data_IF_392991488254
#
_entry.id   IF_392991488254
#
_cell.length_a   1.000
_cell.length_b   1.000
_cell.length_c   1.000
_cell.angle_alpha   90.00
_cell.angle_beta   90.00
_cell.angle_gamma   90.00
#
_symmetry.space_group_name_H-M   'P 1'
#
loop_
_entity.id
_entity.type
_entity.pdbx_description
1 polymer ?
#
# COMPACT_ATOMS: atom_id res chain seq x y z
N UNK A 1 13.98 -6.43 -1.25
CA UNK A 1 13.28 -4.59 -2.13
C UNK A 1 12.31 -5.26 -3.05
N UNK A 2 10.89 -4.42 -2.66
CA UNK A 2 9.99 -4.50 -4.05
C UNK A 2 9.58 -2.87 -3.91
N UNK A 3 9.20 -2.65 -5.34
CA UNK A 3 9.28 -1.69 -5.56
C UNK A 3 7.60 -1.33 -6.61
N UNK A 4 6.64 -0.12 -6.50
CA UNK A 4 5.81 0.24 -7.41
C UNK A 4 6.60 1.71 -8.04
N UNK A 5 5.71 2.47 -8.59
CA UNK A 5 5.78 4.29 -9.34
C UNK A 5 3.94 4.35 -9.08
N UNK A 6 3.91 4.96 -7.77
CA UNK A 6 2.33 5.76 -8.41
C UNK A 6 2.94 7.03 -9.05
N UNK A 7 1.34 7.65 -9.50
CA UNK A 7 1.72 9.18 -9.97
C UNK A 7 1.38 10.31 -9.30
N UNK A 8 2.04 11.39 -9.37
CA UNK A 8 2.10 12.79 -8.74
C UNK A 8 1.07 13.59 -8.83
N UNK A 9 0.48 14.00 -8.44
CA UNK A 9 -0.38 15.25 -8.53
C UNK A 9 0.30 16.66 -8.78
N UNK A 10 -0.61 16.34 -10.06
CA UNK A 10 -0.21 17.83 -10.89
C UNK A 10 -0.04 19.32 -10.14
N UNK A 11 1.13 20.15 -9.56
CA UNK A 11 1.40 21.12 -8.65
C UNK A 11 0.27 22.10 -9.36
N UNK A 12 0.26 22.40 -10.84
CA UNK A 12 -0.33 23.34 -10.54
C UNK A 12 -1.88 23.45 -10.87
N UNK A 13 -2.48 22.46 -10.89
CA UNK A 13 -4.42 22.29 -10.52
C UNK A 13 -4.33 21.21 -9.48
N UNK A 14 -3.75 21.45 -8.24
CA UNK A 14 -3.63 20.51 -6.86
C UNK A 14 -5.07 21.24 -6.35
N UNK A 15 -5.77 20.73 -5.68
CA UNK A 15 -6.58 20.68 -4.93
C UNK A 15 -7.34 19.72 -3.80
N UNK A 16 -8.12 20.09 -2.81
CA UNK A 16 -8.61 19.63 -1.88
C UNK A 16 -9.86 18.61 -2.17
N UNK A 17 -9.57 17.32 -1.50
CA UNK A 17 -10.84 16.42 -1.91
C UNK A 17 -11.34 15.89 0.04
N UNK A 18 -12.62 15.40 -0.41
CA UNK A 18 -12.92 14.90 0.75
C UNK A 18 -13.22 13.20 0.55
N UNK A 19 -13.13 12.31 0.87
CA UNK A 19 -13.91 10.98 1.08
C UNK A 19 -14.49 10.77 2.24
N UNK A 20 -15.71 9.85 1.87
CA UNK A 20 -16.61 9.39 3.03
C UNK A 20 -15.71 8.27 4.03
N UNK A 21 -16.10 8.58 5.19
CA UNK A 21 -15.88 7.72 6.25
C UNK A 21 -15.59 6.06 6.00
N UNK A 22 -16.33 5.54 5.41
CA UNK A 22 -16.99 4.21 5.23
C UNK A 22 -15.86 3.84 4.23
N UNK A 23 -15.57 4.52 2.84
CA UNK A 23 -15.26 4.61 1.88
C UNK A 23 -13.37 4.18 2.30
N UNK A 24 -13.00 5.15 3.34
CA UNK A 24 -11.86 5.06 3.99
C UNK A 24 -11.18 3.69 4.98
N UNK A 25 -12.42 3.03 5.14
CA UNK A 25 -12.63 2.07 5.97
C UNK A 25 -12.47 1.21 5.43
N UNK A 26 -13.27 0.84 4.60
CA UNK A 26 -13.20 -0.28 3.25
C UNK A 26 -11.83 0.01 2.67
N UNK A 27 -10.68 0.73 2.11
CA UNK A 27 -9.54 0.53 1.82
C UNK A 27 -8.49 0.46 2.57
N UNK A 28 -8.75 0.33 4.21
CA UNK A 28 -8.03 0.19 5.24
C UNK A 28 -6.66 1.81 5.60
N UNK A 29 -7.37 2.75 5.05
CA UNK A 29 -6.75 3.97 5.43
C UNK A 29 -6.86 4.46 6.80
N UNK A 30 -5.36 4.78 7.59
CA UNK A 30 -4.86 5.27 8.69
C UNK A 30 -5.40 6.71 9.40
N UNK A 31 -6.66 6.74 9.15
CA UNK A 31 -6.98 8.19 9.32
C UNK A 31 -6.37 8.31 10.62
N UNK A 32 -6.41 8.17 12.02
CA UNK A 32 -6.48 8.05 13.22
C UNK A 32 -4.74 8.86 13.27
N UNK A 33 -3.86 7.89 12.42
CA UNK A 33 -2.48 8.11 12.39
C UNK A 33 -1.88 9.47 11.30
N UNK A 34 -2.74 9.45 10.21
CA UNK A 34 -2.39 10.26 8.86
C UNK A 34 -3.35 11.37 8.89
N UNK A 35 -4.85 11.89 9.32
CA UNK A 35 -5.41 12.36 8.81
C UNK A 35 -6.31 12.84 8.24
N UNK A 36 -6.87 13.66 7.79
CA UNK A 36 -7.51 13.59 6.14
C UNK A 36 -7.96 14.52 5.35
N UNK A 37 -6.49 14.87 5.20
CA UNK A 37 -5.63 16.08 4.27
C UNK A 37 -5.44 15.34 2.88
N UNK A 38 -6.73 15.24 2.03
CA UNK A 38 -6.57 14.31 0.38
C UNK A 38 -6.51 15.14 -0.57
N UNK A 39 -5.40 15.15 -1.44
CA UNK A 39 -5.61 16.07 -2.46
C UNK A 39 -6.04 15.61 -3.79
N UNK A 40 -6.31 15.78 -4.94
CA UNK A 40 -6.33 15.74 -5.99
C UNK A 40 -6.44 16.31 -6.82
N UNK A 41 -5.30 15.97 -8.64
CA UNK A 41 -5.63 16.75 -9.99
C UNK A 41 -6.61 17.37 -10.41
N UNK A 42 -7.31 18.35 -10.29
CA UNK A 42 -8.67 18.41 -10.98
C UNK A 42 -8.60 18.67 -12.98
N UNK A 43 -7.06 18.45 -13.23
CA UNK A 43 -7.05 18.48 -14.67
C UNK A 43 -6.33 19.85 -15.19
N UNK A 44 -5.51 20.34 -15.68
CA UNK A 44 -5.13 21.45 -16.41
C UNK A 44 -4.29 21.41 -17.40
N UNK A 45 -4.18 22.15 -18.57
CA UNK A 45 -2.99 22.62 -19.67
C UNK A 45 -1.64 21.60 -19.38
N UNK A 46 -1.24 22.21 -18.17
CA UNK A 46 0.08 21.49 -18.10
C UNK A 46 0.21 19.80 -17.56
N UNK A 47 -1.10 19.45 -17.60
CA UNK A 47 -0.99 17.88 -16.89
C UNK A 47 -1.28 17.21 -17.83
N UNK A 48 -1.93 18.12 -19.30
CA UNK A 48 -3.05 17.49 -20.07
C UNK A 48 -4.13 16.58 -19.97
N UNK A 49 -4.76 17.34 -18.93
CA UNK A 49 -6.09 17.15 -18.27
C UNK A 49 -5.72 15.69 -17.73
N UNK A 50 -4.76 14.76 -17.02
CA UNK A 50 -5.10 13.66 -16.55
C UNK A 50 -4.96 14.02 -14.75
N UNK A 51 -4.63 15.26 -14.53
CA UNK A 51 -4.86 15.59 -12.84
C UNK A 51 -3.33 14.95 -12.66
N UNK A 52 -2.54 14.61 -13.31
CA UNK A 52 -0.88 14.33 -12.94
C UNK A 52 0.36 14.68 -13.31
N UNK A 53 1.35 14.74 -12.76
CA UNK A 53 2.60 15.40 -13.37
C UNK A 53 3.38 14.62 -13.01
N UNK A 54 4.50 13.91 -13.53
CA UNK A 54 5.45 12.90 -12.65
C UNK A 54 5.30 11.36 -12.15
N UNK A 55 6.22 11.18 -11.34
CA UNK A 55 5.71 9.60 -10.70
C UNK A 55 7.13 9.64 -9.43
N UNK A 56 6.34 9.52 -8.37
CA UNK A 56 6.93 8.84 -6.89
C UNK A 56 7.44 7.06 -7.17
N UNK A 57 8.36 6.80 -6.50
CA UNK A 57 8.55 5.19 -6.23
C UNK A 57 8.01 5.16 -4.67
N UNK A 58 7.46 4.20 -4.26
CA UNK A 58 6.64 3.37 -3.30
C UNK A 58 7.73 2.22 -3.17
N UNK A 59 8.01 1.83 -1.81
CA UNK A 59 9.25 0.67 -1.43
C UNK A 59 8.32 0.14 -0.30
N UNK A 60 8.81 -1.30 -0.49
CA UNK A 60 8.36 -2.29 0.56
C UNK A 60 10.15 -2.90 1.17
N UNK A 61 10.68 -2.71 2.24
CA UNK A 61 12.31 -3.29 2.62
C UNK A 61 11.83 -4.07 3.37
N UNK A 62 11.97 -5.82 3.01
CA UNK A 62 12.14 -6.36 3.94
C UNK A 62 13.77 -6.72 4.00
N UNK A 63 14.12 -6.72 5.41
CA UNK A 63 15.47 -6.54 5.84
C UNK A 63 15.38 -8.10 6.32
N UNK A 64 16.24 -8.91 6.32
CA UNK A 64 16.56 -10.11 6.68
C UNK A 64 16.89 -10.50 8.03
N UNK A 65 16.10 -9.70 9.03
CA UNK A 65 16.61 -10.09 10.55
C UNK A 65 16.96 -11.81 11.17
N UNK A 66 17.10 -12.20 12.07
CA UNK A 66 17.38 -13.44 12.53
C UNK A 66 16.06 -14.18 12.61
N UNK A 67 15.29 -13.44 13.27
CA UNK A 67 13.68 -14.27 13.19
C UNK A 67 13.60 -14.89 11.84
N UNK A 68 13.32 -14.02 10.68
CA UNK A 68 12.86 -14.20 9.24
C UNK A 68 13.46 -15.32 9.29
N UNK A 69 15.35 -14.96 9.11
CA UNK A 69 16.35 -16.37 8.62
C UNK A 69 15.99 -17.53 9.46
N UNK A 70 15.03 -17.48 10.38
CA UNK A 70 15.16 -19.05 11.08
C UNK A 70 13.77 -19.56 10.38
N UNK A 71 12.86 -18.83 9.93
CA UNK A 71 11.43 -19.02 9.40
C UNK A 71 11.68 -18.97 8.35
N UNK A 72 12.76 -19.16 7.29
CA UNK A 72 13.31 -19.13 5.84
C UNK A 72 14.03 -20.65 5.85
N UNK A 73 15.09 -20.74 6.71
CA UNK A 73 15.53 -22.30 6.52
C UNK A 73 14.47 -23.49 7.62
N UNK A 74 13.28 -22.64 7.82
CA UNK A 74 11.97 -23.45 7.85
C UNK A 74 11.24 -23.71 6.93
N UNK A 75 11.39 -23.11 5.84
CA UNK A 75 11.02 -23.31 4.61
C UNK A 75 9.42 -22.27 5.11
N UNK A 76 8.82 -21.97 6.15
CA UNK A 76 7.99 -21.02 6.11
C UNK A 76 7.09 -20.64 5.35
N UNK A 77 5.49 -20.13 5.05
CA UNK A 77 5.67 -19.97 3.85
C UNK A 77 5.50 -18.11 3.73
N UNK A 78 5.21 -17.77 2.49
CA UNK A 78 5.44 -16.45 2.43
C UNK A 78 4.46 -15.21 3.03
N UNK A 79 3.37 -15.65 3.47
CA UNK A 79 2.54 -15.07 4.12
C UNK A 79 3.21 -14.66 5.46
N UNK A 80 3.06 -16.25 6.14
CA UNK A 80 4.36 -15.81 7.26
C UNK A 80 5.45 -15.39 7.76
N UNK A 81 5.84 -15.40 6.42
CA UNK A 81 7.61 -14.55 6.69
C UNK A 81 6.92 -13.17 6.66
N UNK A 82 5.95 -13.05 5.41
CA UNK A 82 5.63 -11.42 5.40
C UNK A 82 5.30 -11.00 7.31
N UNK A 83 4.53 -11.50 7.45
CA UNK A 83 3.68 -11.34 8.75
C UNK A 83 5.17 -11.22 9.52
N UNK A 84 5.77 -12.13 9.90
CA UNK A 84 7.29 -11.80 10.89
C UNK A 84 7.90 -10.42 10.41
N UNK A 85 8.29 -9.91 9.08
CA UNK A 85 8.55 -8.97 8.71
C UNK A 85 8.30 -7.69 8.96
N UNK A 86 6.84 -7.84 8.89
CA UNK A 86 6.07 -6.59 9.50
C UNK A 86 6.02 -6.31 10.87
N UNK A 87 5.99 -7.28 11.36
CA UNK A 87 6.24 -7.38 13.01
C UNK A 87 7.14 -6.81 13.37
N UNK A 88 8.38 -7.07 12.16
CA UNK A 88 10.26 -6.88 12.88
C UNK A 88 10.12 -5.29 12.36
N UNK A 89 9.53 -4.47 11.97
CA UNK A 89 9.57 -2.99 11.49
C UNK A 89 8.89 -2.87 10.09
N UNK A 90 9.20 -3.96 9.13
CA UNK A 90 9.08 -3.53 7.76
C UNK A 90 7.65 -2.89 7.06
N UNK A 91 7.66 -2.08 6.52
CA UNK A 91 6.60 -1.35 5.98
C UNK A 91 6.28 -1.98 4.35
N UNK A 92 5.04 -1.82 4.69
CA UNK A 92 4.47 -2.09 3.25
C UNK A 92 4.53 -1.58 2.29
N UNK A 93 4.14 -1.47 0.76
CA UNK A 93 4.16 -0.81 -0.32
C UNK A 93 2.68 0.27 0.11
N UNK A 94 1.70 -0.22 0.75
CA UNK A 94 0.61 0.38 1.02
C UNK A 94 0.67 1.14 1.69
N UNK A 95 1.45 1.18 2.94
CA UNK A 95 1.43 1.96 3.78
C UNK A 95 2.32 3.14 4.16
N UNK A 96 3.80 3.10 2.77
CA UNK A 96 4.39 3.78 2.16
C UNK A 96 3.46 4.90 1.31
N UNK A 97 2.69 4.44 0.66
CA UNK A 97 1.62 4.69 -0.55
C UNK A 97 0.88 5.65 0.51
N UNK A 98 -0.19 5.71 1.63
CA UNK A 98 -0.67 6.46 2.44
C UNK A 98 0.31 7.36 2.94
N UNK A 99 1.32 7.50 3.39
CA UNK A 99 1.88 8.54 4.07
C UNK A 99 2.32 9.19 2.91
N UNK A 100 2.29 9.00 1.82
CA UNK A 100 2.54 9.68 0.04
C UNK A 100 1.38 10.37 -0.01
N UNK A 101 0.32 10.17 0.38
CA UNK A 101 -1.68 10.32 0.02
C UNK A 101 -1.62 11.96 1.20
N UNK A 102 -1.12 11.23 2.74
CA UNK A 102 -1.10 11.96 3.56
C UNK A 102 -0.48 13.99 3.68
N UNK A 103 0.73 13.49 2.62
CA UNK A 103 1.79 14.88 2.36
C UNK A 103 0.95 15.05 1.19
N UNK A 104 -0.14 14.80 0.43
CA UNK A 104 -0.73 15.45 -0.81
C UNK A 104 0.27 15.39 -1.89
N UNK A 105 1.01 13.90 -2.01
CA UNK A 105 2.04 14.25 -2.88
C UNK A 105 1.51 13.29 -4.60
N UNK A 106 0.53 12.39 -3.72
CA UNK A 106 -0.36 11.09 -4.58
C UNK A 106 -1.85 11.08 -4.47
N UNK A 107 -2.53 10.70 -4.49
CA UNK A 107 -3.93 9.89 -4.76
C UNK A 107 -4.18 8.87 -4.33
N UNK A 108 -5.56 8.38 -3.52
CA UNK A 108 -6.04 7.61 -2.82
C UNK A 108 -5.91 5.93 -4.31
N UNK A 109 -6.44 6.57 -4.85
CA UNK A 109 -6.56 5.59 -6.47
C UNK A 109 -5.24 5.25 -7.18
N UNK A 110 -4.25 6.31 -6.91
CA UNK A 110 -3.08 5.65 -7.39
C UNK A 110 -2.30 5.02 -6.61
N UNK A 111 -2.35 4.52 -5.06
CA UNK A 111 -1.69 3.81 -3.70
C UNK A 111 -2.64 2.51 -4.38
N UNK A 112 -4.26 2.98 -4.47
CA UNK A 112 -4.63 1.21 -4.19
C UNK A 112 -5.00 0.46 -5.79
N UNK A 113 -4.85 1.70 -6.89
CA UNK A 113 -4.21 0.41 -8.09
C UNK A 113 -2.82 0.10 -7.82
N UNK A 114 -2.43 0.32 -7.84
CA UNK A 114 -0.62 0.17 -7.64
C UNK A 114 -0.29 -1.34 -6.57
N UNK A 115 -0.99 -1.35 -5.63
CA UNK A 115 -1.29 -2.19 -4.41
C UNK A 115 -1.78 -3.76 -4.12
N UNK A 116 -3.33 -3.01 -4.79
CA UNK A 116 -4.39 -4.23 -4.80
C UNK A 116 -3.89 -5.96 -4.64
N UNK A 117 -2.70 -5.63 -5.60
CA UNK A 117 -2.36 -7.35 -5.74
C UNK A 117 -1.31 -8.03 -3.89
N UNK A 118 -0.94 -7.31 -3.58
CA UNK A 118 0.37 -7.32 -2.57
C UNK A 118 -0.71 -7.74 -1.43
N UNK A 119 -2.07 -7.21 -1.22
CA UNK A 119 -2.92 -7.55 0.09
C UNK A 119 -3.26 -9.08 -0.20
N UNK A 120 -4.10 -9.95 -1.29
CA UNK A 120 -4.82 -11.16 -1.52
C UNK A 120 -3.73 -12.12 -1.04
N UNK A 121 -1.93 -11.86 -1.16
CA UNK A 121 -1.82 -12.84 -0.46
C UNK A 121 -1.11 -13.07 1.37
N UNK A 122 -2.36 -12.12 1.75
CA UNK A 122 -2.27 -12.34 3.29
C UNK A 122 -3.14 -13.04 3.81
N UNK A 123 -4.37 -13.10 3.10
CA UNK A 123 -5.40 -13.89 3.35
C UNK A 123 -5.30 -15.43 2.86
N UNK A 124 -4.24 -15.86 2.57
CA UNK A 124 -4.20 -17.54 2.08
C UNK A 124 -3.31 -18.45 2.97
N UNK A 125 -3.93 -18.58 4.15
CA UNK A 125 -3.04 -19.31 4.67
C UNK A 125 -3.84 -19.94 5.55
N UNK A 126 -5.50 -19.86 6.01
CA UNK A 126 -6.28 -20.95 6.76
C UNK A 126 -6.72 -21.31 5.55
N UNK A 127 -7.01 -23.00 5.50
CA UNK A 127 -7.63 -23.69 5.47
C UNK A 127 -7.18 -25.36 4.35
N UNK A 128 -6.10 -25.96 4.97
CA UNK A 128 -5.59 -26.87 4.29
C UNK A 128 -5.51 -27.99 5.80
N UNK A 129 -6.08 -28.77 5.80
CA UNK A 129 -6.94 -30.24 6.69
C UNK A 129 -6.97 -31.43 5.39
N UNK A 130 -6.82 -32.22 4.99
CA UNK A 130 -7.46 -32.95 4.39
C UNK A 130 -8.61 -34.16 5.28
N UNK A 131 -9.82 -34.12 5.32
CA UNK A 131 -10.53 -35.14 5.96
C UNK A 131 -10.50 -36.32 5.00
N UNK A 132 -10.23 -37.49 5.71
CA UNK A 132 -10.26 -38.49 4.85
C UNK A 132 -11.85 -39.13 5.09
N UNK A 133 -12.74 -39.46 4.12
CA UNK A 133 -13.43 -40.50 4.37
C UNK A 133 -13.44 -41.51 4.73
N UNK A 134 -13.82 -41.95 5.67
CA UNK A 134 -14.30 -43.69 5.87
C UNK A 134 -15.65 -43.63 6.44
#
# INVERSE_FOLDING_TARGET
IAQRLVRTICPECAEKVEYPGEYLGEIGFPLKELGTKFMRGKGCDQCRQTGYQGRAAIYEICVVTEPLRKMIMQKRDGGELKQCAIAEGMETLRQDGWRRVAQGSTTIEEVVRVTQTDEVMAETSAEAEPVVAG
#
